data_IF_119852860631
#
_entry.id   IF_119852860631
#
_cell.length_a   1.000
_cell.length_b   1.000
_cell.length_c   1.000
_cell.angle_alpha   90.00
_cell.angle_beta   90.00
_cell.angle_gamma   90.00
#
_symmetry.space_group_name_H-M   'P 1'
#
loop_
_entity.id
_entity.type
_entity.pdbx_description
1 polymer ?
#
# COMPACT_ATOMS: atom_id res chain seq x y z
N UNK A 1 26.76 -60.52 42.08
CA UNK A 1 25.69 -60.18 41.17
C UNK A 1 24.96 -59.22 41.65
N UNK A 2 25.09 -57.99 42.14
CA UNK A 2 23.70 -56.88 42.20
C UNK A 2 24.78 -55.54 42.46
N UNK A 3 23.88 -54.94 41.08
CA UNK A 3 24.41 -54.17 40.81
C UNK A 3 22.80 -52.63 41.33
N UNK A 4 23.75 -51.85 41.98
CA UNK A 4 23.01 -50.75 42.54
C UNK A 4 22.73 -50.02 41.64
N UNK A 5 21.40 -49.94 41.33
CA UNK A 5 21.63 -48.10 40.34
C UNK A 5 21.24 -47.55 40.82
N UNK A 6 21.84 -46.24 40.83
CA UNK A 6 21.39 -44.89 41.07
C UNK A 6 20.73 -44.10 40.59
N UNK A 7 19.44 -44.15 41.48
CA UNK A 7 18.10 -43.17 41.01
C UNK A 7 18.49 -41.65 41.22
N UNK A 8 18.94 -41.34 39.76
CA UNK A 8 19.20 -39.95 39.69
C UNK A 8 18.41 -39.24 39.15
N UNK A 9 17.31 -38.58 39.97
CA UNK A 9 15.82 -38.09 39.39
C UNK A 9 16.28 -37.29 38.37
N UNK A 10 16.01 -37.74 37.22
CA UNK A 10 16.07 -36.54 35.82
C UNK A 10 14.65 -35.82 36.18
N UNK A 11 14.93 -34.62 36.76
CA UNK A 11 13.47 -34.23 36.50
C UNK A 11 13.85 -33.31 34.78
N UNK A 12 12.51 -33.61 34.10
CA UNK A 12 12.20 -32.97 32.76
C UNK A 12 12.94 -31.74 32.58
N UNK A 13 14.01 -30.94 32.07
CA UNK A 13 14.42 -29.97 31.10
C UNK A 13 13.17 -29.69 30.79
N UNK A 14 12.00 -29.12 31.29
CA UNK A 14 10.71 -28.19 30.58
C UNK A 14 11.68 -27.28 29.50
N UNK A 15 11.22 -27.10 28.02
CA UNK A 15 11.58 -26.36 27.16
C UNK A 15 11.02 -24.96 27.89
N UNK A 16 12.09 -23.93 28.75
CA UNK A 16 11.28 -22.82 29.24
C UNK A 16 11.13 -21.75 27.95
N UNK A 17 10.27 -21.47 27.99
CA UNK A 17 9.94 -20.04 26.82
C UNK A 17 11.24 -19.01 27.28
N UNK A 18 11.81 -18.88 27.75
CA UNK A 18 12.89 -17.71 28.08
C UNK A 18 13.50 -17.64 26.88
N UNK A 19 13.79 -18.67 25.92
CA UNK A 19 14.63 -18.15 24.64
C UNK A 19 13.54 -17.31 24.01
N UNK A 20 12.19 -17.68 23.27
CA UNK A 20 11.56 -17.03 22.75
C UNK A 20 11.08 -15.97 23.21
N UNK A 21 10.87 -15.60 24.55
CA UNK A 21 10.80 -14.43 25.42
C UNK A 21 11.80 -12.99 24.76
N UNK A 22 13.27 -13.60 25.34
CA UNK A 22 14.45 -12.58 24.66
C UNK A 22 14.57 -12.36 23.46
N UNK A 23 14.10 -13.54 22.50
CA UNK A 23 13.88 -12.99 20.64
C UNK A 23 12.69 -12.32 20.58
N UNK A 24 11.62 -12.66 21.22
CA UNK A 24 10.35 -11.36 20.82
C UNK A 24 11.13 -9.80 21.31
N UNK A 25 11.81 -9.69 22.51
CA UNK A 25 12.00 -8.67 22.85
C UNK A 25 12.69 -7.87 21.98
N UNK A 26 13.83 -8.81 21.48
CA UNK A 26 14.94 -7.96 20.33
C UNK A 26 14.19 -7.58 18.82
N UNK A 27 12.96 -8.12 18.43
CA UNK A 27 11.96 -7.87 17.75
C UNK A 27 10.93 -6.75 17.48
N UNK A 28 10.75 -6.02 18.73
CA UNK A 28 9.63 -5.39 19.31
C UNK A 28 9.74 -4.19 18.01
N UNK A 29 10.58 -3.59 17.86
CA UNK A 29 10.96 -2.29 17.05
C UNK A 29 11.30 -2.69 15.36
N UNK A 30 11.89 -3.89 15.46
CA UNK A 30 12.43 -4.26 13.89
C UNK A 30 11.29 -5.00 13.16
N UNK A 31 10.51 -5.63 13.87
CA UNK A 31 9.57 -7.14 13.47
C UNK A 31 8.38 -7.14 14.80
N UNK A 32 7.38 -6.26 14.70
CA UNK A 32 6.50 -5.87 16.00
C UNK A 32 5.46 -7.41 15.59
N UNK A 33 5.20 -8.17 14.48
CA UNK A 33 4.39 -9.23 13.93
C UNK A 33 5.13 -10.68 14.58
N UNK A 34 6.71 -10.72 13.88
CA UNK A 34 7.29 -11.90 14.77
C UNK A 34 7.68 -11.76 15.90
N UNK A 35 7.37 -10.67 16.87
CA UNK A 35 7.76 -10.53 18.49
C UNK A 35 6.73 -10.88 19.03
N UNK A 36 5.20 -10.67 18.58
CA UNK A 36 3.98 -11.13 19.03
C UNK A 36 3.84 -11.84 18.93
N UNK A 37 4.20 -12.80 17.99
CA UNK A 37 4.36 -14.61 17.84
C UNK A 37 5.25 -15.16 18.64
N UNK A 38 6.46 -14.73 18.92
CA UNK A 38 7.70 -15.54 19.83
C UNK A 38 6.91 -14.86 20.99
N UNK A 39 6.38 -14.08 21.63
CA UNK A 39 5.81 -13.64 22.92
C UNK A 39 4.83 -14.69 23.38
N UNK A 40 3.56 -14.69 22.38
CA UNK A 40 2.76 -16.01 22.72
C UNK A 40 3.33 -16.94 22.22
N UNK A 41 4.46 -17.95 21.77
CA UNK A 41 4.72 -19.20 21.91
C UNK A 41 5.94 -19.32 23.11
N UNK A 42 6.41 -18.06 23.91
CA UNK A 42 6.89 -18.35 24.97
C UNK A 42 5.65 -18.68 25.89
N UNK A 43 4.82 -18.02 26.22
CA UNK A 43 3.99 -18.06 27.41
C UNK A 43 3.26 -19.33 26.47
N UNK A 44 2.93 -20.15 25.64
CA UNK A 44 2.99 -21.31 25.60
C UNK A 44 3.34 -22.45 25.99
N UNK A 45 4.94 -22.44 25.64
CA UNK A 45 6.01 -23.54 26.13
C UNK A 45 6.17 -23.04 27.82
N UNK A 46 5.63 -21.97 28.46
CA UNK A 46 5.45 -22.10 30.02
C UNK A 46 6.81 -20.85 29.94
N UNK A 47 6.46 -20.40 30.80
CA UNK A 47 8.07 -18.48 31.61
C UNK A 47 7.33 -18.60 32.98
N UNK A 48 8.44 -18.69 33.89
CA UNK A 48 8.12 -18.23 34.97
C UNK A 48 7.09 -16.87 34.96
N UNK A 49 6.69 -17.14 36.27
CA UNK A 49 5.25 -16.73 36.61
C UNK A 49 5.63 -14.63 36.24
N UNK A 50 6.63 -14.24 36.67
CA UNK A 50 7.53 -12.82 36.59
C UNK A 50 7.38 -12.29 35.11
N UNK A 51 7.94 -13.35 33.88
CA UNK A 51 8.52 -13.39 32.65
C UNK A 51 7.03 -13.73 32.01
N UNK A 52 6.18 -14.67 32.33
CA UNK A 52 4.93 -14.47 32.30
C UNK A 52 3.61 -13.18 31.77
N UNK A 53 3.85 -12.91 33.52
CA UNK A 53 3.56 -11.56 33.31
C UNK A 53 3.42 -10.66 32.60
N UNK A 54 5.16 -10.49 32.48
CA UNK A 54 5.60 -9.42 31.42
C UNK A 54 5.46 -9.44 29.67
N UNK A 55 5.56 -11.22 29.31
CA UNK A 55 5.14 -11.20 27.81
C UNK A 55 3.65 -11.21 27.65
N UNK A 56 2.82 -11.34 28.47
CA UNK A 56 1.23 -10.82 28.51
C UNK A 56 1.36 -9.35 28.35
N UNK A 57 1.56 -8.68 29.10
CA UNK A 57 1.93 -7.30 28.63
C UNK A 57 2.23 -6.47 27.65
N UNK A 58 3.32 -7.27 27.02
CA UNK A 58 4.07 -6.86 25.75
C UNK A 58 3.44 -6.95 24.76
N UNK A 59 2.67 -8.83 24.49
CA UNK A 59 1.67 -8.92 23.34
C UNK A 59 0.68 -7.63 23.68
N UNK A 60 0.01 -6.97 24.56
CA UNK A 60 -0.87 -6.41 24.82
C UNK A 60 -0.39 -4.65 23.95
N UNK A 61 0.54 -4.33 24.94
CA UNK A 61 1.30 -3.03 24.59
C UNK A 61 1.45 -2.92 22.62
N UNK A 62 2.35 -4.16 22.23
CA UNK A 62 2.28 -4.69 20.97
C UNK A 62 1.28 -4.43 19.78
N UNK A 63 -0.04 -4.79 20.26
CA UNK A 63 -1.31 -4.66 19.44
C UNK A 63 -1.53 -3.30 19.66
N UNK A 64 -1.76 -2.67 20.72
CA UNK A 64 -2.20 -1.16 20.86
C UNK A 64 -1.22 -0.24 20.35
N UNK A 65 0.08 -0.50 20.00
CA UNK A 65 1.08 0.77 18.92
C UNK A 65 0.84 0.17 17.48
N UNK A 66 0.95 -1.06 16.84
CA UNK A 66 0.62 -1.48 15.73
C UNK A 66 -0.83 -1.45 15.67
N UNK A 67 -1.75 -1.09 16.05
CA UNK A 67 -3.12 -0.74 15.22
C UNK A 67 -4.41 -1.74 15.23
N UNK A 68 -3.27 -2.73 16.01
CA UNK A 68 -4.17 -4.03 16.15
C UNK A 68 -5.43 -3.87 17.08
N UNK A 69 -6.43 -3.10 17.43
CA UNK A 69 -7.28 -2.80 18.13
C UNK A 69 -8.02 -3.66 18.76
N UNK A 70 -8.54 -4.39 17.47
CA UNK A 70 -9.74 -5.46 18.09
C UNK A 70 -9.00 -6.39 18.68
N UNK A 71 -7.68 -6.85 18.68
CA UNK A 71 -6.50 -7.51 19.47
C UNK A 71 -6.66 -7.48 20.98
N UNK A 72 -5.82 -6.03 20.66
CA UNK A 72 -5.66 -4.93 22.01
C UNK A 72 -6.71 -5.46 22.87
N UNK A 73 -8.14 -5.02 22.26
CA UNK A 73 -9.50 -4.69 23.10
C UNK A 73 -9.68 -6.40 23.83
N UNK A 74 -9.67 -7.42 23.10
CA UNK A 74 -10.13 -8.49 23.86
C UNK A 74 -9.05 -9.38 24.20
N UNK A 75 -7.69 -8.92 24.09
CA UNK A 75 -6.62 -9.34 25.01
C UNK A 75 -6.70 -8.93 26.75
N UNK A 76 -6.71 -7.75 26.68
CA UNK A 76 -6.97 -6.35 27.51
C UNK A 76 -7.99 -7.21 28.00
N UNK A 77 -8.83 -7.32 28.12
CA UNK A 77 -10.14 -8.07 28.99
C UNK A 77 -9.54 -9.77 29.46
N UNK A 78 -8.87 -10.40 28.90
CA UNK A 78 -8.46 -11.69 29.23
C UNK A 78 -7.60 -11.64 30.29
N UNK A 79 -6.52 -10.18 30.00
CA UNK A 79 -5.50 -9.95 31.14
C UNK A 79 -5.74 -9.24 32.20
N UNK A 80 -7.27 -8.79 32.63
CA UNK A 80 -7.97 -7.64 33.72
C UNK A 80 -7.28 -6.02 33.39
N UNK A 81 -7.04 -6.24 32.17
CA UNK A 81 -6.90 -4.43 32.16
C UNK A 81 -7.99 -3.77 32.33
N UNK A 82 -7.93 -2.38 33.28
CA UNK A 82 -9.30 -1.98 33.42
C UNK A 82 -10.07 -1.30 32.21
N UNK A 83 -11.12 -0.23 32.93
CA UNK A 83 -11.88 -0.18 31.98
C UNK A 83 -11.11 1.35 31.34
N UNK A 84 -10.21 1.91 31.93
CA UNK A 84 -9.18 3.17 31.20
C UNK A 84 -8.45 2.78 30.09
N UNK A 85 -8.14 1.60 29.87
CA UNK A 85 -7.50 0.93 29.11
C UNK A 85 -8.35 0.32 27.74
N UNK A 86 -9.35 -0.21 28.27
CA UNK A 86 -10.45 -0.21 26.94
C UNK A 86 -11.08 0.62 26.49
N UNK A 87 -11.46 1.76 27.17
CA UNK A 87 -11.71 3.11 26.36
C UNK A 87 -10.83 3.89 25.35
N UNK A 88 -9.40 3.45 25.80
CA UNK A 88 -8.20 4.09 25.27
C UNK A 88 -8.53 3.50 24.08
N UNK A 89 -8.20 1.96 23.63
CA UNK A 89 -8.03 1.15 22.50
C UNK A 89 -9.22 1.51 21.94
N UNK A 90 -10.98 1.70 22.57
CA UNK A 90 -11.53 1.78 22.05
C UNK A 90 -11.97 3.57 21.21
N UNK A 91 -11.30 4.70 22.01
CA UNK A 91 -11.41 5.97 20.98
C UNK A 91 -10.14 6.22 20.80
N UNK A 92 -8.82 5.19 20.36
CA UNK A 92 -7.90 4.95 18.92
C UNK A 92 -8.79 4.67 17.92
N UNK A 93 -9.00 3.53 17.99
CA UNK A 93 -10.00 2.58 16.55
C UNK A 93 -10.71 3.61 16.20
N UNK A 94 -12.03 4.06 16.56
CA UNK A 94 -12.92 5.52 16.54
C UNK A 94 -12.80 6.40 15.22
N UNK A 95 -11.51 7.18 16.21
CA UNK A 95 -10.57 7.81 15.63
C UNK A 95 -9.69 7.71 14.27
N UNK A 96 -9.16 6.78 14.26
CA UNK A 96 -8.19 6.15 12.84
C UNK A 96 -9.19 5.82 12.19
N UNK A 97 -10.46 4.62 12.47
CA UNK A 97 -10.83 3.89 11.36
C UNK A 97 -12.65 4.80 10.93
N UNK A 98 -12.53 6.00 12.00
CA UNK A 98 -13.75 6.85 11.33
C UNK A 98 -14.86 6.04 12.09
N UNK A 99 -14.62 5.33 12.15
CA UNK A 99 -15.99 4.49 12.71
C UNK A 99 -16.51 4.65 14.07
N UNK A 100 -18.12 4.42 14.26
CA UNK A 100 -18.73 4.51 15.34
C UNK A 100 -18.59 3.80 16.60
N UNK A 101 -18.99 3.49 18.00
CA UNK A 101 -18.40 2.88 19.41
C UNK A 101 -19.58 1.35 18.55
N UNK A 102 -20.81 1.68 18.12
CA UNK A 102 -21.57 0.61 17.65
C UNK A 102 -21.00 -0.71 16.67
N UNK A 103 -19.87 0.61 15.79
CA UNK A 103 -19.42 -0.29 14.55
C UNK A 103 -18.04 -1.10 15.06
N UNK A 104 -17.33 -0.73 15.91
CA UNK A 104 -16.53 -1.29 17.14
C UNK A 104 -17.24 -2.05 17.56
N UNK A 105 -17.68 -2.20 18.40
CA UNK A 105 -18.41 -3.28 19.27
C UNK A 105 -19.40 -4.61 18.09
N UNK A 106 -19.64 -4.28 17.11
CA UNK A 106 -19.94 -5.37 15.83
C UNK A 106 -19.09 -6.01 15.24
N UNK A 107 -17.64 -5.34 15.07
CA UNK A 107 -16.69 -5.91 14.55
C UNK A 107 -15.49 -6.94 15.90
N UNK A 108 -16.07 -6.11 16.98
CA UNK A 108 -15.47 -7.13 17.69
C UNK A 108 -16.31 -8.39 18.43
N UNK A 109 -17.17 -8.40 18.07
CA UNK A 109 -18.27 -9.48 18.06
C UNK A 109 -17.75 -9.84 17.30
N UNK A 110 -18.29 -9.88 15.84
CA UNK A 110 -18.37 -10.63 14.33
C UNK A 110 -16.48 -11.16 14.66
N UNK A 111 -15.07 -10.65 15.31
CA UNK A 111 -13.84 -11.22 15.24
C UNK A 111 -14.16 -12.81 15.35
N UNK A 112 -14.63 -13.83 16.34
CA UNK A 112 -14.08 -14.87 16.44
C UNK A 112 -15.05 -15.90 15.32
N UNK A 113 -15.45 -15.24 14.68
CA UNK A 113 -16.66 -16.32 13.83
C UNK A 113 -16.35 -15.75 12.68
N UNK A 114 -17.32 -16.35 11.05
CA UNK A 114 -16.60 -16.64 9.96
C UNK A 114 -17.74 -15.09 9.23
N UNK A 115 -18.48 -14.86 10.16
CA UNK A 115 -19.00 -13.42 9.48
C UNK A 115 -18.71 -12.17 9.77
N UNK A 116 -17.18 -12.21 9.70
CA UNK A 116 -16.95 -10.87 9.71
C UNK A 116 -16.27 -10.20 8.89
N UNK A 117 -16.05 -10.75 7.92
CA UNK A 117 -16.01 -10.42 6.66
C UNK A 117 -17.60 -9.25 5.84
N UNK A 118 -18.36 -10.22 5.88
CA UNK A 118 -19.52 -9.52 5.71
C UNK A 118 -19.79 -8.48 6.17
N UNK A 119 -19.48 -8.39 8.15
CA UNK A 119 -19.50 -7.21 9.17
C UNK A 119 -18.90 -5.82 8.73
N UNK A 120 -16.92 -6.63 8.67
CA UNK A 120 -16.69 -5.34 8.11
C UNK A 120 -16.75 -4.73 6.84
N UNK A 121 -16.97 -5.70 5.70
CA UNK A 121 -17.68 -5.15 4.54
C UNK A 121 -18.28 -4.17 4.57
N UNK A 122 -19.13 -4.35 5.11
CA UNK A 122 -20.47 -3.46 5.46
C UNK A 122 -20.21 -2.23 6.09
N UNK A 123 -19.41 -2.28 6.96
CA UNK A 123 -18.63 -0.80 7.81
C UNK A 123 -17.93 -0.51 6.98
N UNK A 124 -17.12 -0.55 6.00
CA UNK A 124 -16.23 -0.19 5.03
C UNK A 124 -17.22 0.37 3.92
N UNK A 125 -18.08 0.18 3.60
CA UNK A 125 -19.13 0.45 2.37
C UNK A 125 -19.53 1.41 3.41
N UNK A 126 -19.79 1.58 4.56
CA UNK A 126 -20.50 3.06 4.87
C UNK A 126 -19.58 4.05 5.28
N UNK A 127 -17.98 3.73 5.35
CA UNK A 127 -17.29 4.67 5.65
C UNK A 127 -15.88 4.37 4.50
N UNK A 128 -16.45 5.76 3.82
CA UNK A 128 -15.42 5.85 2.23
C UNK A 128 -13.97 6.14 2.80
N UNK A 129 -13.78 7.72 3.14
CA UNK A 129 -12.82 7.99 3.39
C UNK A 129 -11.76 7.36 4.32
N UNK A 130 -12.16 6.34 5.46
CA UNK A 130 -11.44 5.59 6.12
C UNK A 130 -11.31 4.03 6.05
N UNK A 131 -12.21 3.81 4.83
CA UNK A 131 -12.21 2.50 4.99
C UNK A 131 -11.09 1.66 4.69
N UNK A 132 -10.37 2.18 3.70
CA UNK A 132 -9.16 1.24 3.10
C UNK A 132 -8.13 0.79 4.28
N UNK A 133 -8.44 2.39 5.23
CA UNK A 133 -7.06 2.29 6.82
C UNK A 133 -7.94 0.89 7.31
N UNK A 134 -9.29 0.97 7.44
CA UNK A 134 -9.82 0.32 8.16
C UNK A 134 -9.78 -1.57 7.48
N UNK A 135 -10.06 -1.62 6.46
CA UNK A 135 -9.86 -2.81 5.79
C UNK A 135 -8.35 -3.32 5.88
N UNK A 136 -7.63 -2.22 5.97
CA UNK A 136 -6.14 -3.07 6.06
C UNK A 136 -5.85 -3.35 7.50
N UNK A 137 -6.00 -2.44 8.31
CA UNK A 137 -5.71 -2.80 9.54
C UNK A 137 -6.38 -4.53 9.91
N UNK A 138 -7.82 -4.41 9.35
CA UNK A 138 -8.24 -5.37 9.53
C UNK A 138 -7.55 -6.82 8.84
N UNK A 139 -6.69 -6.58 8.21
CA UNK A 139 -6.66 -7.95 7.13
C UNK A 139 -5.11 -8.10 7.68
N UNK A 140 -4.45 -7.05 7.66
CA UNK A 140 -3.43 -7.64 9.03
C UNK A 140 -3.68 -8.17 9.86
N UNK A 141 -4.36 -7.53 10.88
CA UNK A 141 -5.04 -8.45 12.06
C UNK A 141 -5.31 -9.93 12.04
N UNK A 142 -6.11 -9.97 11.00
CA UNK A 142 -6.30 -11.55 10.42
C UNK A 142 -5.48 -12.31 10.15
N UNK A 143 -4.20 -11.36 9.02
CA UNK A 143 -2.69 -12.92 9.02
C UNK A 143 -2.24 -12.92 10.16
N UNK A 144 -2.04 -11.70 10.74
CA UNK A 144 -1.08 -12.47 12.26
C UNK A 144 -2.03 -13.11 13.32
N UNK A 145 -3.25 -13.72 13.26
CA UNK A 145 -4.14 -14.16 13.55
C UNK A 145 -4.08 -15.70 12.76
N UNK A 146 -3.53 -16.37 11.47
CA UNK A 146 -3.48 -17.01 10.66
C UNK A 146 -4.63 -17.30 9.94
N UNK A 147 -5.75 -16.13 9.65
CA UNK A 147 -7.14 -16.04 9.18
C UNK A 147 -6.95 -15.65 7.78
N UNK A 148 -5.91 -15.91 6.87
CA UNK A 148 -5.34 -15.20 6.00
C UNK A 148 -6.52 -15.29 4.89
N UNK A 149 -7.61 -16.77 4.94
CA UNK A 149 -8.88 -16.89 4.24
C UNK A 149 -10.14 -15.84 3.96
N UNK A 150 -9.94 -15.52 5.38
CA UNK A 150 -10.70 -14.34 5.90
C UNK A 150 -10.10 -13.20 5.58
N UNK A 151 -9.39 -12.62 6.10
CA UNK A 151 -8.17 -11.45 4.83
C UNK A 151 -8.37 -11.01 4.07
N UNK A 152 -9.03 -12.01 3.11
CA UNK A 152 -8.86 -11.99 1.65
C UNK A 152 -10.18 -11.73 1.25
N UNK A 153 -11.74 -11.63 2.22
CA UNK A 153 -12.77 -11.20 1.89
C UNK A 153 -12.73 -9.81 2.60
N UNK A 154 -11.94 -9.45 3.03
CA UNK A 154 -12.17 -8.01 3.95
C UNK A 154 -12.11 -7.04 2.39
N UNK A 155 -13.06 -6.15 1.89
CA UNK A 155 -12.89 -5.64 0.57
C UNK A 155 -12.66 -4.27 1.29
N UNK A 156 -11.97 -3.23 0.57
CA UNK A 156 -12.38 -1.68 0.58
C UNK A 156 -13.75 -1.93 -0.97
N UNK A 157 -14.99 -1.63 -0.09
CA UNK A 157 -15.95 -1.07 -1.52
C UNK A 157 -16.44 0.36 -1.23
N UNK A 158 -17.38 0.73 -1.89
CA UNK A 158 -18.20 1.97 -1.49
C UNK A 158 -19.02 2.49 -2.50
N UNK A 159 -20.43 2.16 -3.03
CA UNK A 159 -21.19 2.53 -3.66
C UNK A 159 -21.83 3.28 -4.82
N UNK A 160 -21.94 2.92 -5.94
CA UNK A 160 -22.42 3.79 -7.13
C UNK A 160 -21.89 3.92 -7.77
N UNK A 161 -20.60 3.85 -8.19
CA UNK A 161 -19.90 4.21 -9.19
C UNK A 161 -20.34 3.40 -10.55
N UNK A 162 -20.75 3.62 -11.66
CA UNK A 162 -21.29 2.95 -12.93
C UNK A 162 -19.85 2.62 -13.86
N UNK A 163 -18.61 2.34 -12.94
CA UNK A 163 -17.58 2.23 -13.99
C UNK A 163 -17.14 1.08 -12.48
N UNK A 164 -17.19 -0.43 -13.17
CA UNK A 164 -16.70 -1.11 -12.39
C UNK A 164 -15.24 -1.75 -11.74
N UNK A 165 -14.99 -1.37 -10.65
CA UNK A 165 -13.53 -1.22 -10.04
C UNK A 165 -13.17 -2.62 -9.65
N UNK A 166 -12.30 -3.90 -10.22
CA UNK A 166 -11.98 -4.84 -9.77
C UNK A 166 -11.39 -4.99 -8.24
N UNK A 167 -11.72 -5.53 -7.41
CA UNK A 167 -11.47 -5.58 -5.82
C UNK A 167 -9.38 -5.98 -5.85
N UNK A 168 -9.21 -6.56 -6.92
CA UNK A 168 -7.57 -6.80 -6.96
C UNK A 168 -7.13 -5.69 -7.34
N UNK A 169 -7.51 -5.10 -8.32
CA UNK A 169 -6.87 -3.62 -8.53
C UNK A 169 -7.17 -2.80 -7.31
N UNK A 170 -7.61 -2.60 -6.50
CA UNK A 170 -8.08 -1.63 -5.61
C UNK A 170 -6.71 -1.81 -4.49
N UNK A 171 -7.04 -3.48 -4.11
CA UNK A 171 -6.09 -4.15 -3.14
C UNK A 171 -4.79 -3.55 -3.60
N UNK A 172 -4.04 -3.60 -5.30
CA UNK A 172 -2.84 -3.85 -5.67
C UNK A 172 -2.24 -2.12 -4.82
N UNK A 173 -3.39 -1.05 -5.77
CA UNK A 173 -3.12 0.39 -5.21
C UNK A 173 -3.11 0.89 -3.48
N UNK A 174 -4.15 -0.40 -3.03
CA UNK A 174 -3.80 0.16 -1.39
C UNK A 174 -2.05 -0.61 -1.10
N UNK A 175 -1.23 -1.50 -1.23
CA UNK A 175 -0.09 -2.05 -0.92
C UNK A 175 0.69 -1.31 -1.69
N UNK A 176 0.64 -0.67 -3.09
CA UNK A 176 1.58 0.36 -3.61
C UNK A 176 1.42 1.70 -2.87
N UNK A 177 0.55 1.93 -1.85
CA UNK A 177 0.10 3.31 -1.44
C UNK A 177 1.26 2.97 0.02
N UNK A 178 1.18 2.00 0.58
CA UNK A 178 2.00 1.87 1.94
C UNK A 178 3.51 1.45 1.89
N UNK A 179 4.03 1.09 0.32
CA UNK A 179 4.88 0.96 -0.15
C UNK A 179 5.43 -0.75 -0.27
N UNK A 180 4.30 -1.44 0.36
CA UNK A 180 4.40 -2.89 -0.11
C UNK A 180 3.91 -3.34 -1.65
N UNK A 181 5.64 -2.66 -2.37
CA UNK A 181 5.61 -3.19 -3.70
C UNK A 181 5.70 -4.67 -4.32
N UNK A 182 6.14 -5.79 -2.96
CA UNK A 182 5.43 -6.69 -3.61
C UNK A 182 4.64 -7.96 -3.20
N UNK A 183 3.73 -7.13 -2.28
CA UNK A 183 2.24 -7.36 -2.38
C UNK A 183 1.26 -6.83 -3.07
N UNK A 184 1.87 -6.10 -3.71
CA UNK A 184 0.93 -5.07 -4.99
C UNK A 184 1.32 -5.66 -6.22
N UNK A 185 2.59 -6.03 -6.54
CA UNK A 185 2.78 -6.70 -7.31
C UNK A 185 2.46 -8.33 -8.20
N UNK A 186 1.84 -9.15 -6.78
CA UNK A 186 1.99 -10.62 -6.42
C UNK A 186 0.31 -10.24 -6.91
N UNK A 187 -0.57 -9.40 -6.43
CA UNK A 187 -1.82 -9.31 -6.81
C UNK A 187 -2.21 -8.48 -8.49
N UNK A 188 -1.47 -7.96 -8.94
CA UNK A 188 -1.38 -7.58 -10.10
C UNK A 188 -1.05 -8.50 -11.04
N UNK A 189 0.26 -9.49 -10.93
CA UNK A 189 0.33 -11.30 -11.84
C UNK A 189 -0.80 -12.14 -11.61
N UNK A 190 -0.85 -12.30 -10.22
CA UNK A 190 -2.19 -13.25 -10.10
C UNK A 190 -3.27 -12.56 -11.08
N UNK A 191 -4.13 -11.21 -11.08
CA UNK A 191 -4.88 -10.80 -11.74
C UNK A 191 -4.79 -10.82 -13.38
N UNK A 192 -3.42 -10.43 -13.88
CA UNK A 192 -2.81 -11.08 -15.24
C UNK A 192 -3.22 -12.02 -16.12
N UNK A 193 -2.44 -12.89 -14.90
CA UNK A 193 -2.47 -14.69 -15.47
C UNK A 193 -3.93 -15.12 -14.71
N UNK A 194 -4.79 -14.60 -14.61
CA UNK A 194 -6.65 -15.58 -14.34
C UNK A 194 -6.69 -15.78 -15.53
N UNK A 195 -7.43 -16.88 -15.57
CA UNK A 195 -8.41 -17.66 -16.57
C UNK A 195 -9.34 -16.51 -17.29
N UNK A 196 -10.11 -15.59 -15.98
CA UNK A 196 -10.84 -15.18 -16.59
C UNK A 196 -10.62 -13.96 -17.38
N UNK A 197 -11.41 -13.52 -18.95
CA UNK A 197 -10.81 -12.89 -19.65
C UNK A 197 -10.54 -11.22 -19.43
N UNK A 198 -10.03 -10.42 -18.48
CA UNK A 198 -9.45 -9.03 -18.33
C UNK A 198 -10.73 -8.58 -19.58
N UNK A 199 -11.45 -7.73 -19.55
CA UNK A 199 -11.77 -6.61 -20.33
C UNK A 199 -10.58 -5.38 -20.53
N UNK A 200 -10.86 -5.15 -21.52
CA UNK A 200 -9.49 -3.53 -21.97
C UNK A 200 -9.10 -2.92 -20.97
N UNK A 201 -10.29 -2.27 -20.33
CA UNK A 201 -9.91 -1.36 -19.49
C UNK A 201 -9.63 -1.88 -17.92
N UNK A 202 -9.93 -3.37 -17.48
CA UNK A 202 -9.35 -3.64 -16.30
C UNK A 202 -7.99 -3.79 -16.91
N UNK A 203 -7.38 -4.73 -18.19
CA UNK A 203 -5.95 -4.98 -18.89
C UNK A 203 -5.14 -3.77 -18.61
N UNK A 204 -5.64 -2.55 -19.09
CA UNK A 204 -4.85 -1.76 -18.87
C UNK A 204 -4.78 -1.09 -17.35
N UNK A 205 -5.62 -1.30 -16.50
CA UNK A 205 -5.40 -0.55 -14.97
C UNK A 205 -4.36 -1.49 -14.72
N UNK A 206 -4.27 -2.76 -14.91
CA UNK A 206 -3.20 -3.69 -14.28
C UNK A 206 -1.55 -3.26 -14.65
N UNK A 207 -1.75 -3.04 -16.01
CA UNK A 207 -0.41 -2.74 -16.59
C UNK A 207 0.39 -1.44 -16.04
N UNK A 208 -0.79 -0.17 -16.00
CA UNK A 208 -0.51 0.86 -15.89
C UNK A 208 -0.01 0.59 -13.99
N UNK A 209 -0.43 0.05 -13.32
CA UNK A 209 0.22 -0.21 -12.16
C UNK A 209 1.11 -0.87 -11.53
N UNK A 210 1.91 -2.16 -12.47
CA UNK A 210 2.87 -2.63 -12.83
C UNK A 210 3.90 -1.51 -13.31
N UNK A 211 3.46 -0.74 -14.00
CA UNK A 211 4.57 0.79 -14.40
C UNK A 211 5.07 1.34 -13.22
N UNK A 212 3.63 1.66 -12.65
CA UNK A 212 4.28 2.43 -11.45
C UNK A 212 4.50 1.51 -10.55
N UNK A 213 4.58 0.36 -10.22
CA UNK A 213 5.63 -0.41 -9.26
C UNK A 213 7.35 -0.45 -9.71
N UNK A 214 7.27 -0.72 -11.22
CA UNK A 214 8.50 -0.93 -11.70
C UNK A 214 9.25 0.69 -11.63
N UNK A 215 8.54 1.95 -11.58
CA UNK A 215 9.18 2.80 -11.35
C UNK A 215 9.34 3.06 -10.26
N UNK A 216 9.09 2.83 -9.09
CA UNK A 216 9.33 2.95 -7.50
C UNK A 216 10.71 2.32 -7.33
N UNK A 217 10.67 1.02 -8.38
CA UNK A 217 11.54 -0.01 -8.06
C UNK A 217 13.12 0.38 -8.74
N UNK A 218 12.92 1.60 -9.90
CA UNK A 218 13.77 2.26 -10.42
C UNK A 218 14.46 1.73 -11.76
N UNK A 219 13.35 0.61 -12.30
CA UNK A 219 13.46 -0.16 -13.60
C UNK A 219 12.61 0.77 -14.40
N UNK A 220 12.79 2.32 -14.77
CA UNK A 220 12.80 2.96 -15.71
C UNK A 220 11.99 2.41 -17.33
N UNK A 221 12.85 1.36 -17.90
CA UNK A 221 12.69 1.06 -19.21
C UNK A 221 11.29 -0.40 -18.90
N UNK A 222 11.12 -0.20 -18.07
CA UNK A 222 9.94 -1.25 -17.93
C UNK A 222 9.04 -0.77 -17.56
N UNK A 223 8.71 0.55 -16.78
CA UNK A 223 8.01 1.27 -16.41
C UNK A 223 7.47 1.69 -17.81
N UNK A 224 8.33 2.33 -18.66
CA UNK A 224 7.87 2.90 -19.92
C UNK A 224 7.55 1.75 -21.15
N UNK A 225 8.03 0.23 -20.87
CA UNK A 225 7.17 -0.64 -21.52
C UNK A 225 5.68 -0.64 -21.02
N UNK A 226 5.59 -1.10 -19.95
CA UNK A 226 4.43 -1.38 -19.37
C UNK A 226 3.06 -0.04 -19.72
N UNK A 227 3.41 1.31 -19.69
CA UNK A 227 2.68 2.50 -20.08
C UNK A 227 2.16 2.22 -21.47
N UNK A 228 3.52 1.69 -21.92
CA UNK A 228 2.75 1.64 -23.50
C UNK A 228 1.60 0.49 -24.14
N UNK A 229 2.27 -0.92 -23.38
CA UNK A 229 1.36 -1.44 -23.37
C UNK A 229 -0.06 -1.64 -22.44
N UNK A 230 -0.16 -0.45 -21.36
CA UNK A 230 -1.52 -0.43 -20.70
C UNK A 230 -2.06 0.69 -21.68
N UNK A 231 -1.85 1.81 -23.02
CA UNK A 231 -2.15 2.20 -23.84
C UNK A 231 -3.14 1.71 -24.97
N UNK A 232 -2.52 0.48 -25.15
CA UNK A 232 -2.91 0.23 -26.12
C UNK A 232 -4.43 -0.71 -25.90
N UNK A 233 -4.61 -0.69 -24.41
CA UNK A 233 -5.99 -1.71 -24.17
C UNK A 233 -7.18 -0.32 -23.74
N UNK A 234 -6.29 1.16 -23.39
CA UNK A 234 -6.77 2.14 -23.27
C UNK A 234 -7.82 2.68 -24.23
N UNK A 235 -8.94 3.35 -23.59
CA UNK A 235 -9.68 4.50 -24.40
C UNK A 235 -8.65 5.60 -25.14
N UNK A 236 -9.27 6.09 -26.21
CA UNK A 236 -8.57 7.15 -26.89
C UNK A 236 -8.05 8.10 -25.84
N UNK A 237 -8.68 8.66 -24.88
CA UNK A 237 -8.56 10.14 -23.84
C UNK A 237 -7.08 9.38 -22.90
N UNK A 238 -7.59 8.15 -23.01
CA UNK A 238 -6.22 7.38 -21.83
C UNK A 238 -5.24 6.88 -22.30
N UNK A 239 -5.31 6.58 -23.05
CA UNK A 239 -3.99 6.23 -24.23
C UNK A 239 -3.26 7.07 -24.51
N UNK A 240 -3.90 8.09 -24.49
CA UNK A 240 -2.97 9.37 -25.17
C UNK A 240 -2.60 9.81 -23.77
N UNK A 241 -2.62 10.05 -22.44
CA UNK A 241 -2.61 10.34 -21.39
C UNK A 241 -1.17 9.22 -20.69
N UNK A 242 -1.99 7.63 -21.17
CA UNK A 242 -0.39 6.96 -21.07
C UNK A 242 0.85 7.01 -21.85
N UNK A 243 0.40 7.31 -22.95
CA UNK A 243 1.68 7.53 -23.70
C UNK A 243 2.20 8.86 -23.85
N UNK A 244 1.80 9.90 -23.33
CA UNK A 244 2.44 11.01 -22.76
C UNK A 244 3.03 10.82 -21.54
N UNK A 245 2.81 9.85 -20.41
CA UNK A 245 3.78 9.30 -19.41
C UNK A 245 4.61 8.96 -20.10
N UNK A 246 4.70 7.33 -20.69
CA UNK A 246 5.31 6.90 -21.45
C UNK A 246 6.88 8.00 -22.16
N UNK A 247 6.35 8.65 -22.68
CA UNK A 247 7.21 9.36 -23.09
C UNK A 247 7.65 10.72 -22.88
N UNK A 248 7.21 11.02 -21.26
CA UNK A 248 7.63 11.79 -20.58
C UNK A 248 9.00 11.20 -19.48
N UNK A 249 9.07 9.85 -19.13
CA UNK A 249 9.74 8.84 -19.01
C UNK A 249 10.90 8.76 -19.83
N UNK A 250 10.69 8.61 -21.18
CA UNK A 250 11.61 8.57 -22.17
C UNK A 250 12.80 9.96 -22.01
N UNK A 251 12.24 11.78 -22.14
CA UNK A 251 12.33 12.57 -22.47
C UNK A 251 13.64 12.66 -20.92
N UNK A 252 12.57 12.17 -19.91
CA UNK A 252 13.53 12.65 -18.27
C UNK A 252 14.86 11.20 -18.32
N UNK A 253 14.57 10.34 -18.87
CA UNK A 253 16.00 9.47 -19.12
C UNK A 253 17.19 10.19 -20.34
N UNK A 254 16.77 11.10 -20.98
CA UNK A 254 17.35 11.87 -22.28
C UNK A 254 17.24 10.97 -23.15
N UNK A 255 16.34 10.63 -23.78
CA UNK A 255 16.13 9.98 -24.73
C UNK A 255 14.91 10.51 -25.53
N UNK A 256 15.53 12.05 -26.03
CA UNK A 256 14.78 13.24 -25.99
C UNK A 256 13.89 13.04 -27.71
N UNK A 257 14.67 12.08 -28.86
CA UNK A 257 14.04 11.84 -30.06
C UNK A 257 13.18 10.74 -30.15
N UNK A 258 13.37 9.94 -29.11
CA UNK A 258 12.05 8.77 -28.98
C UNK A 258 10.83 9.39 -28.17
N UNK A 259 11.21 10.44 -27.43
CA UNK A 259 10.41 10.85 -26.75
C UNK A 259 9.42 11.94 -27.53
N UNK A 260 9.89 12.26 -28.47
CA UNK A 260 8.71 13.15 -29.62
C UNK A 260 8.68 12.02 -30.23
N UNK A 261 9.16 11.42 -31.09
CA UNK A 261 8.78 10.44 -31.97
C UNK A 261 7.33 9.61 -31.50
N UNK A 262 7.55 9.20 -30.26
CA UNK A 262 6.00 8.73 -29.51
C UNK A 262 4.90 9.54 -29.51
N UNK A 263 5.08 11.51 -29.13
CA UNK A 263 4.00 12.24 -29.07
C UNK A 263 3.19 12.81 -30.26
N UNK A 264 4.78 13.24 -31.83
CA UNK A 264 4.19 13.51 -32.74
C UNK A 264 3.10 13.19 -33.38
N UNK A 265 2.74 12.34 -32.66
CA UNK A 265 1.65 11.07 -33.61
C UNK A 265 0.07 11.66 -33.28
N UNK A 266 0.34 12.41 -32.24
CA UNK A 266 -0.27 12.90 -31.15
C UNK A 266 -1.38 14.47 -31.39
N UNK A 267 -2.96 14.37 -31.56
CA UNK A 267 -3.39 15.91 -31.72
C UNK A 267 -2.78 16.56 -30.55
N UNK A 268 -2.75 17.99 -30.61
CA UNK A 268 -2.58 18.99 -29.16
C UNK A 268 -3.30 18.18 -28.09
N UNK A 269 -2.40 18.58 -27.09
CA UNK A 269 -3.67 17.54 -26.00
C UNK A 269 -4.32 18.62 -25.39
N UNK A 270 -5.43 18.79 -24.93
CA UNK A 270 -6.00 19.71 -23.82
C UNK A 270 -5.60 19.90 -22.37
N UNK A 271 -4.85 19.42 -21.87
CA UNK A 271 -4.35 19.63 -20.90
C UNK A 271 -3.18 20.32 -20.65
N UNK A 272 -3.23 21.37 -19.93
CA UNK A 272 -2.35 22.60 -20.13
C UNK A 272 -0.40 22.19 -19.73
N UNK A 273 -0.66 20.86 -18.41
CA UNK A 273 0.81 20.29 -18.31
C UNK A 273 1.23 19.47 -19.37
N UNK A 274 -0.04 18.77 -19.95
CA UNK A 274 0.42 18.18 -21.42
C UNK A 274 0.95 18.67 -22.55
N UNK A 275 0.17 19.88 -22.53
CA UNK A 275 0.51 21.05 -23.74
C UNK A 275 2.32 21.24 -23.39
N UNK A 276 2.27 22.18 -22.00
CA UNK A 276 3.35 22.37 -21.63
C UNK A 276 4.60 21.44 -22.22
N UNK A 277 4.59 20.25 -21.93
CA UNK A 277 5.05 18.85 -21.97
C UNK A 277 5.81 19.09 -23.64
N UNK A 278 4.16 18.70 -24.41
CA UNK A 278 4.19 18.55 -25.92
C UNK A 278 5.22 20.24 -26.56
N UNK A 279 5.32 20.88 -26.02
CA UNK A 279 6.29 22.05 -26.87
C UNK A 279 7.30 21.72 -26.28
N UNK A 280 7.91 21.89 -24.89
CA UNK A 280 9.41 21.37 -24.41
C UNK A 280 9.92 19.80 -25.52
N UNK A 281 9.25 19.28 -25.44
CA UNK A 281 10.07 18.18 -26.12
C UNK A 281 9.80 18.61 -27.22
N UNK A 282 9.30 19.27 -28.53
CA UNK A 282 9.08 19.69 -30.10
C UNK A 282 10.42 20.64 -29.83
N UNK A 283 10.34 21.74 -28.98
CA UNK A 283 12.03 22.46 -29.26
C UNK A 283 13.14 22.09 -29.24
N UNK A 284 13.20 20.89 -27.78
CA UNK A 284 14.03 20.45 -27.35
C UNK A 284 14.96 19.25 -28.25
N UNK A 285 14.27 18.32 -28.90
CA UNK A 285 14.44 17.13 -29.71
C UNK A 285 14.06 17.73 -31.28
N UNK A 286 13.23 18.44 -31.29
CA UNK A 286 13.47 18.46 -33.15
C UNK A 286 13.17 19.95 -33.71
N UNK A 287 13.57 21.41 -32.93
CA UNK A 287 14.01 22.03 -33.04
C UNK A 287 12.38 23.25 -33.60
N UNK A 288 11.30 22.77 -33.04
CA UNK A 288 10.23 23.17 -33.82
C UNK A 288 9.81 24.94 -34.00
N UNK A 289 10.13 25.57 -34.36
CA UNK A 289 9.90 26.98 -34.60
C UNK A 289 8.20 27.62 -34.09
N UNK A 290 7.01 26.75 -34.45
CA UNK A 290 5.96 26.68 -33.92
C UNK A 290 5.93 26.53 -32.55
N UNK A 291 6.60 25.40 -32.01
CA UNK A 291 6.21 25.33 -30.41
C UNK A 291 7.22 25.89 -29.68
N UNK A 292 8.43 26.37 -30.38
CA UNK A 292 8.59 27.55 -29.83
C UNK A 292 8.05 29.24 -29.32
N UNK A 293 7.62 29.83 -30.76
CA UNK A 293 6.68 30.76 -30.66
C UNK A 293 5.84 30.48 -29.63
N UNK A 294 5.35 29.42 -30.02
CA UNK A 294 4.04 28.90 -28.27
C UNK A 294 4.73 28.97 -26.97
N UNK A 295 6.00 28.29 -27.01
CA UNK A 295 6.46 28.39 -25.91
C UNK A 295 6.59 29.90 -25.32
N UNK A 296 7.43 30.64 -25.79
CA UNK A 296 7.70 32.39 -25.70
C UNK A 296 6.69 32.91 -25.31
N UNK A 297 4.96 32.98 -25.96
CA UNK A 297 3.99 33.11 -25.37
C UNK A 297 4.17 32.96 -23.85
N UNK A 298 4.15 32.05 -23.75
CA UNK A 298 4.43 31.34 -22.12
C UNK A 298 5.15 32.14 -21.45
N UNK A 299 6.58 32.62 -21.48
CA UNK A 299 7.21 32.74 -21.04
C UNK A 299 6.89 34.04 -19.83
N UNK A 300 6.36 34.50 -19.97
CA UNK A 300 5.85 35.64 -18.80
C UNK A 300 5.61 34.71 -17.35
N UNK A 301 3.93 33.87 -17.73
CA UNK A 301 4.15 32.90 -16.73
C UNK A 301 4.83 32.16 -16.50
N UNK A 302 5.60 31.31 -17.09
CA UNK A 302 6.35 30.36 -16.86
C UNK A 302 7.35 31.07 -15.74
N UNK A 303 8.39 32.34 -16.27
CA UNK A 303 8.79 32.86 -15.00
C UNK A 303 8.09 33.53 -14.07
N UNK A 304 6.64 34.02 -13.89
CA UNK A 304 6.27 34.27 -12.49
C UNK A 304 6.01 32.64 -11.80
N UNK A 305 5.72 31.40 -12.34
CA UNK A 305 5.59 30.39 -12.08
C UNK A 305 7.25 29.64 -10.67
N UNK A 306 8.39 30.44 -11.74
CA UNK A 306 9.48 30.04 -10.74
C UNK A 306 9.55 31.05 -9.94
N UNK A 307 9.48 32.50 -9.84
CA UNK A 307 9.37 33.29 -9.04
C UNK A 307 8.33 33.05 -7.71
N UNK A 308 7.70 32.02 -7.85
CA UNK A 308 7.13 31.80 -6.72
C UNK A 308 6.89 30.63 -6.24
N UNK A 309 8.48 29.65 -6.92
CA UNK A 309 8.90 28.55 -6.31
C UNK A 309 7.63 27.27 -6.43
N UNK A 310 6.47 27.34 -7.59
CA UNK A 310 5.53 26.61 -7.68
C UNK A 310 6.03 26.04 -9.63
N UNK A 311 7.78 26.31 -10.04
CA UNK A 311 7.72 25.61 -11.31
C UNK A 311 8.24 24.18 -11.06
N UNK A 312 7.69 23.47 -11.94
CA UNK A 312 8.34 21.76 -11.91
C UNK A 312 9.76 21.41 -12.36
N UNK A 313 9.86 20.35 -12.94
CA UNK A 313 10.72 19.85 -14.17
C UNK A 313 10.38 20.53 -15.39
N UNK A 314 9.23 20.93 -16.00
CA UNK A 314 9.07 21.30 -17.48
C UNK A 314 9.07 22.98 -17.36
N UNK A 315 8.58 23.75 -16.69
CA UNK A 315 8.69 25.06 -16.17
C UNK A 315 9.99 24.91 -16.55
N UNK A 316 10.66 24.75 -15.58
CA UNK A 316 12.40 25.02 -15.69
C UNK A 316 13.18 25.05 -17.26
N UNK A 317 12.61 23.70 -17.35
CA UNK A 317 13.35 22.88 -19.31
C UNK A 317 12.96 24.12 -20.19
N UNK A 318 11.79 24.90 -20.16
CA UNK A 318 11.12 24.99 -21.21
C UNK A 318 12.16 26.64 -20.95
N UNK A 319 11.99 27.52 -19.65
CA UNK A 319 12.72 28.96 -19.78
C UNK A 319 14.25 28.36 -20.09
N UNK A 320 14.54 27.28 -19.46
CA UNK A 320 16.11 26.68 -20.02
C UNK A 320 16.59 26.78 -21.56
N UNK A 321 15.04 26.58 -22.55
CA UNK A 321 15.27 26.79 -24.06
C UNK A 321 15.24 27.80 -24.18
N UNK A 322 14.58 28.91 -23.47
CA UNK A 322 13.99 29.71 -24.25
C UNK A 322 15.25 31.27 -24.08
N UNK A 323 15.96 30.65 -22.81
CA UNK A 323 17.26 31.27 -22.75
C UNK A 323 18.72 30.94 -23.46
N UNK A 324 18.74 30.34 -23.51
CA UNK A 324 19.72 29.63 -24.55
C UNK A 324 19.47 29.68 -26.13
N UNK A 325 18.56 30.37 -26.28
CA UNK A 325 18.32 30.76 -27.70
C UNK A 325 17.86 32.74 -28.41
#
# INVERSE_FOLDING_TARGET
>A
MLILASLMGFEPLHANGSGLFRRAYSLESSDPESAIQNYRAAIAQGLPANLRRAAVWKVYFLYKRNHYYIQAYRYGNSIGAGGSHQSEIMRNALHRWGITSSDFNALVKAWPGAGLSDTANDIIARRSRKGPVLAADLRRALELDGRGDVASRVVVRRPDSKTGNDPDLEQAEYFYSQGDLAGAEKILWKKANSEEDLGSAARSRVLYLLGKIRLKQNKEEEAIRFYRLAAGHATDTESRRLLALASYRLYRSGKKDAAYELIDQFPDPSEDRMKLYFLVVAVDAADNPNALRRLKSMEAELKERVRLGQAGFLERKALGLLQGR
#
